data_IF_989208530057
#
_entry.id   IF_989208530057
#
_cell.length_a   1.000
_cell.length_b   1.000
_cell.length_c   1.000
_cell.angle_alpha   90.00
_cell.angle_beta   90.00
_cell.angle_gamma   90.00
#
_symmetry.space_group_name_H-M   'P 1'
#
loop_
_entity.id
_entity.type
_entity.pdbx_description
1 polymer ?
#
# COMPACT_ATOMS: atom_id res chain seq x y z
N UNK A 1 0.07 -41.13 -7.37
CA UNK A 1 1.45 -40.00 -7.03
C UNK A 1 2.35 -40.41 -6.34
N UNK A 2 2.90 -41.39 -6.28
CA UNK A 2 4.36 -41.60 -5.80
C UNK A 2 5.21 -41.67 -6.97
N UNK A 3 4.57 -41.76 -8.21
CA UNK A 3 5.50 -41.45 -9.74
C UNK A 3 5.42 -40.38 -9.98
N UNK A 4 4.91 -39.71 -9.75
CA UNK A 4 4.90 -37.81 -10.43
C UNK A 4 6.72 -37.24 -9.45
N UNK A 5 6.89 -37.89 -8.39
CA UNK A 5 8.04 -37.15 -7.51
C UNK A 5 7.25 -36.54 -6.61
N UNK A 6 8.07 -35.15 -6.13
CA UNK A 6 7.83 -34.38 -4.68
C UNK A 6 8.28 -33.38 -4.65
N UNK A 7 7.71 -32.44 -4.14
CA UNK A 7 8.27 -31.02 -3.46
C UNK A 7 8.66 -31.27 -2.45
N UNK A 8 9.53 -30.56 -1.96
CA UNK A 8 10.37 -30.28 -0.31
C UNK A 8 10.69 -28.96 -0.41
N UNK A 9 9.59 -28.53 0.58
CA UNK A 9 9.56 -27.17 0.87
C UNK A 9 10.44 -26.74 2.60
N UNK A 10 11.31 -25.86 2.41
CA UNK A 10 12.41 -25.58 3.56
C UNK A 10 11.99 -24.06 4.21
N UNK A 11 11.42 -24.00 5.11
CA UNK A 11 11.70 -22.32 5.71
C UNK A 11 12.55 -21.91 6.91
N UNK A 12 13.39 -21.03 7.01
CA UNK A 12 13.83 -20.91 8.58
C UNK A 12 13.56 -19.44 8.57
N UNK A 13 12.91 -18.79 9.82
CA UNK A 13 12.83 -18.21 9.92
C UNK A 13 13.05 -17.84 11.37
N UNK A 14 14.28 -16.68 11.49
CA UNK A 14 15.05 -15.86 12.23
C UNK A 14 14.66 -14.53 13.02
N UNK A 15 13.76 -14.65 13.90
CA UNK A 15 13.26 -13.44 14.48
C UNK A 15 13.89 -13.31 15.93
N UNK A 16 14.50 -12.26 15.73
CA UNK A 16 15.43 -11.44 17.38
C UNK A 16 14.52 -10.54 17.80
N UNK A 17 14.38 -10.43 19.08
CA UNK A 17 14.15 -9.02 19.20
C UNK A 17 14.61 -8.61 21.29
N UNK A 18 15.30 -7.31 20.59
CA UNK A 18 16.28 -7.30 21.91
C UNK A 18 15.44 -5.80 22.77
N UNK A 19 15.06 -5.60 23.47
CA UNK A 19 14.62 -4.53 24.49
C UNK A 19 15.32 -4.24 25.27
N UNK A 20 15.48 -2.91 26.14
CA UNK A 20 16.41 -2.33 27.06
C UNK A 20 15.37 -1.24 27.34
N UNK A 21 14.69 -1.17 28.85
CA UNK A 21 13.94 -0.18 29.23
C UNK A 21 14.95 0.57 30.65
N UNK A 22 14.97 1.16 30.95
CA UNK A 22 15.59 2.33 31.81
C UNK A 22 14.92 3.15 32.29
N UNK A 23 14.18 3.52 33.93
CA UNK A 23 13.60 4.72 34.44
C UNK A 23 14.71 5.48 34.61
N UNK A 24 14.49 6.77 34.44
CA UNK A 24 15.89 7.87 34.66
C UNK A 24 14.58 8.99 35.77
N UNK A 25 14.12 8.29 36.89
CA UNK A 25 13.21 9.03 37.53
C UNK A 25 14.31 9.74 38.60
N UNK A 26 15.52 9.22 38.39
CA UNK A 26 17.03 10.23 39.53
C UNK A 26 17.09 11.37 38.81
N UNK A 27 16.90 11.59 37.34
CA UNK A 27 17.31 12.78 36.44
C UNK A 27 15.78 13.40 36.70
N UNK A 28 14.57 13.33 36.60
CA UNK A 28 13.15 14.04 36.73
C UNK A 28 12.64 12.80 36.71
N UNK A 29 11.24 13.10 37.78
CA UNK A 29 10.49 11.66 37.76
C UNK A 29 9.35 11.53 36.81
N UNK A 30 9.20 10.30 36.30
CA UNK A 30 8.20 10.04 34.92
C UNK A 30 9.25 10.30 33.63
N UNK A 31 10.54 10.17 33.24
CA UNK A 31 11.20 9.70 32.71
C UNK A 31 11.69 8.63 32.20
N UNK A 32 11.58 8.17 31.24
CA UNK A 32 11.52 6.40 30.70
C UNK A 32 12.42 6.48 29.22
N UNK A 33 13.61 5.40 29.26
CA UNK A 33 13.74 5.36 28.26
C UNK A 33 13.74 4.00 27.57
N UNK A 34 13.39 3.81 26.20
CA UNK A 34 12.89 2.65 25.73
C UNK A 34 13.91 2.09 24.37
N UNK A 35 14.48 1.10 24.37
CA UNK A 35 15.69 0.92 23.50
C UNK A 35 15.28 -0.30 22.72
N UNK A 36 15.08 -0.94 21.16
CA UNK A 36 14.73 -1.90 20.74
C UNK A 36 15.64 -2.51 19.47
N UNK A 37 15.92 -3.19 19.51
CA UNK A 37 16.82 -3.49 18.38
C UNK A 37 16.23 -5.11 17.95
N UNK A 38 15.58 -4.95 16.38
CA UNK A 38 15.42 -5.97 15.96
C UNK A 38 16.17 -6.78 14.79
N UNK A 39 16.21 -7.87 14.81
CA UNK A 39 16.73 -8.76 13.34
C UNK A 39 16.02 -9.73 13.00
N UNK A 40 15.88 -9.87 11.47
CA UNK A 40 14.55 -10.84 11.42
C UNK A 40 15.10 -11.23 9.73
N UNK A 41 15.22 -12.69 9.91
CA UNK A 41 15.97 -13.17 8.72
C UNK A 41 14.86 -14.20 7.81
N UNK A 42 14.37 -14.44 7.06
CA UNK A 42 13.33 -15.17 6.41
C UNK A 42 14.16 -16.01 5.22
N UNK A 43 14.67 -17.05 5.09
CA UNK A 43 14.80 -17.95 4.22
C UNK A 43 13.80 -19.19 3.55
N UNK A 44 13.84 -18.97 2.29
CA UNK A 44 12.90 -20.37 2.18
C UNK A 44 13.79 -21.26 0.94
N UNK A 45 13.58 -22.39 0.81
CA UNK A 45 14.78 -23.03 -0.38
C UNK A 45 13.12 -24.29 -0.43
N UNK A 46 13.39 -24.38 -1.98
CA UNK A 46 12.12 -25.52 -2.46
C UNK A 46 13.00 -26.52 -3.36
N UNK A 47 12.98 -27.90 -3.59
CA UNK A 47 13.27 -28.93 -4.05
C UNK A 47 12.20 -29.33 -4.97
N UNK A 48 12.16 -29.33 -6.16
CA UNK A 48 10.93 -29.80 -6.76
C UNK A 48 11.79 -30.94 -7.39
N UNK A 49 11.31 -32.07 -7.09
CA UNK A 49 11.65 -33.19 -8.46
C UNK A 49 10.19 -34.05 -8.95
N UNK A 50 10.38 -33.69 -10.79
CA UNK A 50 9.15 -33.75 -11.58
C UNK A 50 9.29 -34.67 -12.08
N UNK A 51 8.53 -35.96 -12.74
CA UNK A 51 8.75 -37.02 -13.36
C UNK A 51 7.09 -36.81 -14.00
N UNK A 52 7.39 -37.31 -15.48
CA UNK A 52 5.77 -37.54 -16.13
C UNK A 52 5.88 -38.74 -16.18
N UNK A 53 5.12 -39.56 -15.15
CA UNK A 53 4.59 -40.90 -15.92
C UNK A 53 4.13 -41.17 -17.00
N UNK A 54 4.33 -42.18 -17.88
CA UNK A 54 3.68 -42.51 -19.28
C UNK A 54 2.06 -42.97 -18.81
N UNK A 55 1.53 -42.12 -19.49
CA UNK A 55 -0.03 -42.08 -19.73
C UNK A 55 -0.60 -42.73 -20.90
N UNK A 56 -1.64 -43.59 -20.54
CA UNK A 56 -2.29 -44.56 -21.43
C UNK A 56 -3.53 -44.13 -21.00
N UNK A 57 -4.31 -44.24 -22.52
CA UNK A 57 -5.76 -44.23 -22.61
C UNK A 57 -6.74 -45.26 -22.91
N UNK A 58 -7.41 -45.63 -22.31
CA UNK A 58 -8.48 -46.73 -22.45
C UNK A 58 -9.31 -46.42 -23.70
N UNK A 59 -9.03 -47.04 -24.75
CA UNK A 59 -10.40 -47.38 -26.43
C UNK A 59 -11.73 -47.58 -25.41
N UNK A 60 -12.39 -47.26 -26.06
CA UNK A 60 -13.77 -47.29 -26.39
C UNK A 60 -14.08 -49.27 -27.06
N UNK A 61 -13.40 -49.27 -28.01
CA UNK A 61 -13.15 -50.88 -28.43
C UNK A 61 -12.63 -51.46 -27.52
N UNK A 62 -13.53 -53.19 -26.87
CA UNK A 62 -12.33 -53.83 -26.14
C UNK A 62 -11.85 -54.75 -27.24
N UNK A 63 -10.89 -55.55 -26.94
CA UNK A 63 -10.21 -56.59 -27.81
C UNK A 63 -11.78 -57.66 -27.99
N UNK A 64 -12.00 -57.91 -29.35
CA UNK A 64 -13.01 -58.90 -29.84
C UNK A 64 -12.81 -60.52 -29.38
N UNK A 65 -11.43 -60.48 -29.35
CA UNK A 65 -11.22 -62.39 -28.96
C UNK A 65 -10.67 -62.77 -27.11
N UNK A 66 -10.36 -61.57 -27.05
CA UNK A 66 -10.49 -61.65 -24.98
C UNK A 66 -11.18 -61.13 -24.69
N UNK A 67 -11.81 -59.97 -24.49
CA UNK A 67 -12.79 -59.02 -24.63
C UNK A 67 -12.40 -57.44 -23.61
N UNK A 68 -10.79 -57.72 -23.54
CA UNK A 68 -10.24 -56.97 -22.45
C UNK A 68 -9.64 -55.23 -23.47
N UNK A 69 -9.95 -54.62 -22.03
CA UNK A 69 -9.86 -52.96 -22.92
C UNK A 69 -8.49 -53.01 -23.77
N UNK A 70 -9.06 -52.49 -24.38
CA UNK A 70 -7.41 -51.83 -25.08
C UNK A 70 -6.96 -50.77 -24.75
N UNK A 71 -5.88 -50.89 -24.50
CA UNK A 71 -4.78 -49.03 -24.26
C UNK A 71 -4.35 -48.87 -24.99
N UNK A 72 -4.19 -47.48 -25.28
CA UNK A 72 -3.33 -46.66 -26.35
C UNK A 72 -2.51 -45.43 -25.60
N UNK A 73 -1.31 -45.66 -25.58
CA UNK A 73 -0.25 -44.82 -25.35
C UNK A 73 -0.03 -43.74 -25.64
N UNK A 74 -0.30 -42.60 -25.01
CA UNK A 74 -0.97 -41.43 -25.17
C UNK A 74 0.88 -40.72 -25.22
N UNK A 75 1.43 -41.06 -23.94
CA UNK A 75 3.09 -40.08 -24.05
C UNK A 75 3.44 -41.66 -23.09
N UNK A 76 5.02 -40.98 -23.15
CA UNK A 76 6.02 -41.78 -23.22
C UNK A 76 6.61 -41.44 -21.39
N UNK A 77 7.06 -41.98 -20.49
CA UNK A 77 7.73 -41.66 -19.39
C UNK A 77 8.76 -40.61 -19.73
N UNK A 78 8.77 -39.72 -18.90
CA UNK A 78 9.92 -38.28 -18.88
C UNK A 78 11.13 -38.84 -17.57
N UNK A 79 12.22 -38.77 -17.56
CA UNK A 79 12.80 -38.53 -16.96
C UNK A 79 12.55 -37.48 -15.26
N UNK A 80 13.35 -38.21 -14.66
CA UNK A 80 12.92 -36.88 -13.16
C UNK A 80 13.74 -36.10 -13.62
N UNK A 81 13.07 -34.92 -14.02
CA UNK A 81 14.04 -33.28 -13.60
C UNK A 81 13.90 -32.65 -12.35
N UNK A 82 14.63 -32.18 -11.53
CA UNK A 82 15.18 -31.36 -10.39
C UNK A 82 15.15 -30.14 -11.02
N UNK A 83 14.65 -29.10 -10.48
CA UNK A 83 14.24 -27.63 -9.89
C UNK A 83 14.32 -27.58 -8.63
N UNK A 84 15.25 -26.61 -8.68
CA UNK A 84 15.72 -25.29 -6.99
C UNK A 84 15.26 -24.07 -7.31
N UNK A 85 14.43 -23.48 -5.98
CA UNK A 85 14.14 -22.35 -6.19
C UNK A 85 14.64 -21.93 -4.49
N UNK A 86 15.00 -20.09 -4.81
CA UNK A 86 15.20 -20.38 -3.22
C UNK A 86 14.60 -18.35 -3.15
N UNK A 87 13.90 -18.25 -1.64
CA UNK A 87 13.80 -16.20 -1.75
C UNK A 87 14.48 -16.51 -0.10
N UNK A 88 14.86 -15.06 -0.18
CA UNK A 88 15.03 -15.00 1.03
C UNK A 88 14.81 -13.69 1.40
N UNK A 89 15.13 -12.87 2.40
CA UNK A 89 15.26 -11.24 2.96
C UNK A 89 15.61 -11.51 4.16
N UNK A 90 16.15 -10.34 4.63
CA UNK A 90 16.77 -9.68 5.75
C UNK A 90 16.20 -7.98 6.20
N UNK A 91 15.83 -8.22 7.52
CA UNK A 91 15.71 -6.88 8.29
C UNK A 91 15.87 -6.73 9.53
N UNK A 92 16.94 -5.68 9.64
CA UNK A 92 17.64 -4.53 10.88
C UNK A 92 16.14 -3.75 11.46
N UNK A 93 16.62 -3.57 12.32
CA UNK A 93 15.48 -2.74 12.88
C UNK A 93 16.09 -2.09 14.01
N UNK A 94 15.98 -1.12 14.79
CA UNK A 94 16.70 0.00 15.38
C UNK A 94 15.48 0.86 16.25
N UNK A 95 15.05 0.82 17.19
CA UNK A 95 13.92 1.90 17.98
C UNK A 95 14.76 2.66 19.50
N UNK A 96 14.38 4.09 19.00
CA UNK A 96 15.05 4.57 20.39
C UNK A 96 13.96 5.82 20.57
N UNK A 97 13.41 5.25 22.33
CA UNK A 97 12.37 6.42 22.63
C UNK A 97 12.55 6.67 23.77
N UNK A 98 12.13 8.37 23.81
CA UNK A 98 12.59 8.99 25.05
C UNK A 98 11.01 9.32 25.83
N UNK A 99 10.53 9.20 26.68
CA UNK A 99 8.97 9.35 27.07
C UNK A 99 9.27 10.30 28.49
N UNK A 100 8.63 10.61 28.32
CA UNK A 100 8.08 11.96 30.01
C UNK A 100 6.52 12.49 29.89
N UNK A 101 6.21 11.93 31.17
CA UNK A 101 4.89 11.81 31.47
C UNK A 101 4.67 12.05 33.30
N UNK A 102 4.22 13.39 33.47
CA UNK A 102 4.11 13.78 34.68
C UNK A 102 2.86 14.61 35.35
N UNK A 103 2.55 14.08 35.76
CA UNK A 103 1.24 15.00 37.08
C UNK A 103 1.77 16.39 37.95
N UNK A 104 1.21 18.11 37.59
CA UNK A 104 1.05 18.43 38.60
C UNK A 104 0.24 19.01 39.09
N UNK A 105 -1.08 18.57 39.83
CA UNK A 105 -2.23 18.75 40.05
C UNK A 105 -3.27 18.99 38.83
N UNK A 106 -3.37 19.88 38.79
CA UNK A 106 -4.40 20.37 37.51
C UNK A 106 -3.99 19.89 35.92
N UNK A 107 -2.25 19.82 36.06
CA UNK A 107 -1.53 19.98 34.71
C UNK A 107 -1.18 18.85 34.69
N UNK A 108 -1.13 18.45 33.08
CA UNK A 108 -0.43 16.70 32.58
C UNK A 108 -0.33 17.34 31.51
N UNK A 109 0.98 17.37 31.99
CA UNK A 109 2.05 17.65 30.59
C UNK A 109 2.96 16.24 30.02
N UNK A 110 3.13 15.53 28.88
CA UNK A 110 4.48 14.85 28.58
C UNK A 110 4.42 15.14 27.24
N UNK A 111 5.76 14.58 27.02
CA UNK A 111 6.74 14.80 25.93
C UNK A 111 7.30 13.32 25.64
N UNK A 112 6.95 13.29 24.14
CA UNK A 112 8.20 12.22 23.63
C UNK A 112 8.76 12.13 22.48
N UNK A 113 9.86 11.76 22.82
CA UNK A 113 10.90 11.81 20.99
C UNK A 113 11.67 10.66 21.16
N UNK A 114 11.10 9.98 19.48
CA UNK A 114 11.51 8.86 18.89
C UNK A 114 12.77 8.50 17.55
N UNK A 115 13.96 7.79 17.58
CA UNK A 115 13.85 7.43 16.79
C UNK A 115 14.55 6.46 16.24
N UNK A 116 13.80 6.18 14.51
CA UNK A 116 13.94 4.44 14.02
C UNK A 116 14.73 4.68 13.03
N UNK A 117 15.28 3.56 12.93
CA UNK A 117 16.10 2.94 11.46
C UNK A 117 15.37 2.09 11.24
N UNK A 118 15.39 1.29 9.87
CA UNK A 118 14.81 0.26 9.45
C UNK A 118 15.87 -0.14 8.03
N UNK A 119 16.49 -1.42 7.89
CA UNK A 119 16.97 -1.70 6.74
C UNK A 119 15.86 -3.15 6.17
N UNK A 120 15.91 -3.08 4.83
CA UNK A 120 15.34 -4.50 4.42
C UNK A 120 16.43 -4.77 3.23
N UNK A 121 16.42 -5.92 2.92
CA UNK A 121 17.39 -6.22 1.74
C UNK A 121 16.93 -7.63 1.31
N UNK A 122 16.62 -8.15 0.00
CA UNK A 122 16.29 -9.35 -0.53
C UNK A 122 17.95 -9.94 -0.47
N UNK A 123 18.18 -11.06 0.02
CA UNK A 123 19.06 -11.94 -0.33
C UNK A 123 19.59 -13.08 -1.48
N UNK A 124 18.62 -13.25 -1.21
CA UNK A 124 17.83 -14.58 -2.78
C UNK A 124 16.89 -14.06 -3.49
N UNK A 125 17.30 -14.65 -4.97
CA UNK A 125 16.05 -14.56 -5.85
C UNK A 125 16.25 -13.34 -6.38
N UNK A 126 17.19 -12.47 -6.93
CA UNK A 126 17.26 -11.56 -6.82
C UNK A 126 16.56 -10.61 -8.24
N UNK A 127 16.68 -11.79 -9.25
CA UNK A 127 16.41 -11.56 -10.44
C UNK A 127 17.38 -10.01 -11.38
N UNK A 128 17.01 -10.16 -12.38
CA UNK A 128 17.83 -10.03 -13.21
C UNK A 128 18.06 -8.17 -13.05
N UNK A 129 16.62 -7.19 -11.68
CA UNK A 129 16.63 -6.09 -11.63
C UNK A 129 17.99 -5.43 -10.10
N UNK A 130 18.96 -4.84 -10.87
CA UNK A 130 19.98 -4.56 -9.82
C UNK A 130 19.62 -3.90 -8.87
N UNK A 131 18.03 -3.13 -8.95
CA UNK A 131 17.57 -2.50 -7.34
C UNK A 131 17.07 -3.88 -6.71
N UNK A 132 16.80 -4.80 -6.98
CA UNK A 132 16.26 -5.79 -6.06
C UNK A 132 17.51 -5.70 -5.07
N UNK A 133 18.75 -6.15 -4.98
CA UNK A 133 19.77 -6.23 -4.01
C UNK A 133 20.14 -5.03 -3.48
N UNK A 134 19.61 -4.12 -3.66
CA UNK A 134 20.36 -2.60 -2.53
C UNK A 134 19.07 -2.67 -1.70
N UNK A 135 20.07 -2.46 -0.42
CA UNK A 135 19.35 -2.39 0.66
C UNK A 135 18.33 -1.28 1.06
N UNK A 136 16.89 -0.98 1.08
CA UNK A 136 16.06 0.08 1.27
C UNK A 136 16.13 0.43 2.71
N UNK A 137 16.63 1.25 3.05
CA UNK A 137 16.73 2.26 4.18
C UNK A 137 15.78 3.36 5.03
N UNK A 138 15.37 3.28 6.25
CA UNK A 138 14.91 4.31 6.31
C UNK A 138 15.10 5.40 7.79
N UNK A 139 14.97 6.34 8.02
CA UNK A 139 15.33 6.83 9.01
C UNK A 139 14.40 7.96 9.45
N UNK A 140 13.52 7.80 10.76
CA UNK A 140 12.49 8.59 10.98
C UNK A 140 13.01 9.07 12.58
N UNK A 141 12.69 10.44 12.74
CA UNK A 141 12.40 11.44 14.70
C UNK A 141 11.02 11.72 14.14
N UNK A 142 10.31 11.10 15.36
CA UNK A 142 9.19 11.59 16.02
C UNK A 142 9.37 12.50 17.19
N UNK A 143 8.45 13.42 17.21
CA UNK A 143 8.15 13.68 18.45
C UNK A 143 7.10 13.99 18.65
N UNK A 144 6.71 14.17 20.26
CA UNK A 144 5.34 14.37 20.77
C UNK A 144 5.37 15.14 21.75
N UNK A 145 4.93 16.65 21.80
CA UNK A 145 4.33 17.00 23.07
C UNK A 145 3.13 17.30 23.69
N UNK A 146 2.66 16.44 24.20
CA UNK A 146 0.65 16.66 24.86
C UNK A 146 0.72 17.51 26.11
N UNK A 147 -0.20 18.39 26.33
CA UNK A 147 -0.50 19.35 27.09
C UNK A 147 -2.24 18.47 27.73
N UNK A 148 -2.33 18.34 29.26
CA UNK A 148 -3.90 18.28 29.37
C UNK A 148 -4.29 19.17 30.95
N UNK A 149 -4.95 20.39 30.74
CA UNK A 149 -5.40 21.08 31.79
C UNK A 149 -7.05 20.68 32.58
N UNK A 150 -6.34 19.72 33.49
CA UNK A 150 -7.86 19.39 34.51
C UNK A 150 -8.99 18.12 33.15
N UNK A 151 -8.54 17.89 32.69
CA UNK A 151 -9.16 16.94 31.80
C UNK A 151 -10.66 17.54 31.27
N UNK A 152 -10.15 19.05 30.81
CA UNK A 152 -11.39 20.02 30.44
C UNK A 152 -10.46 20.25 28.39
N UNK A 153 -9.17 20.57 28.95
CA UNK A 153 -8.62 21.50 27.65
C UNK A 153 -7.16 20.26 27.19
N UNK A 154 -7.38 20.08 26.12
CA UNK A 154 -6.10 19.15 25.77
C UNK A 154 -5.57 19.52 24.42
N UNK A 155 -4.22 19.84 24.29
CA UNK A 155 -3.23 20.26 23.05
C UNK A 155 -2.01 19.10 23.04
N UNK A 156 -2.09 18.52 22.00
CA UNK A 156 -1.00 18.20 21.47
C UNK A 156 -0.53 18.46 20.30
N UNK A 157 0.89 18.44 20.17
CA UNK A 157 1.54 18.88 19.15
C UNK A 157 2.81 17.61 18.71
N UNK A 158 2.31 16.79 17.55
CA UNK A 158 2.93 15.77 16.96
C UNK A 158 4.25 16.53 15.56
N UNK A 159 5.13 15.40 15.58
CA UNK A 159 5.92 16.10 14.08
C UNK A 159 6.36 14.39 13.78
N UNK A 160 6.38 14.43 12.64
CA UNK A 160 7.98 13.10 11.96
C UNK A 160 8.38 13.68 10.92
N UNK A 161 9.92 13.24 11.29
CA UNK A 161 10.83 13.77 10.37
C UNK A 161 11.46 12.48 9.83
N UNK A 162 11.28 12.46 8.21
CA UNK A 162 10.95 10.90 8.05
C UNK A 162 11.98 11.11 6.63
N UNK A 163 12.69 10.22 6.62
CA UNK A 163 13.58 9.92 5.74
C UNK A 163 13.80 8.59 5.13
N UNK A 164 13.81 8.35 3.61
CA UNK A 164 13.42 7.42 2.87
C UNK A 164 15.02 6.99 1.69
N UNK A 165 15.49 6.62 1.67
CA UNK A 165 16.51 6.18 0.69
C UNK A 165 15.85 5.65 -0.87
N UNK A 166 14.50 5.87 -0.85
CA UNK A 166 13.74 5.83 -1.84
C UNK A 166 13.68 6.75 -3.17
N UNK A 167 13.97 8.25 -2.00
CA UNK A 167 14.77 9.09 -2.66
C UNK A 167 15.86 9.86 -3.41
N UNK A 168 16.10 10.66 -4.28
CA UNK A 168 17.49 10.86 -4.28
C UNK A 168 17.87 11.74 -3.55
N UNK A 169 19.36 11.63 -3.50
CA UNK A 169 19.98 12.93 -2.12
C UNK A 169 19.41 14.23 -2.34
N UNK A 170 18.92 14.60 -1.27
CA UNK A 170 17.98 16.03 -1.32
C UNK A 170 16.69 15.71 -0.84
N UNK A 171 15.97 14.84 -1.38
CA UNK A 171 14.54 15.02 -1.27
C UNK A 171 14.13 13.82 -0.63
N UNK A 172 15.00 12.73 0.15
CA UNK A 172 14.74 12.24 1.26
C UNK A 172 13.76 12.05 2.24
N UNK A 173 13.98 13.55 2.74
CA UNK A 173 13.62 14.13 4.22
C UNK A 173 12.06 14.77 4.17
N UNK A 174 11.25 14.76 4.59
CA UNK A 174 10.40 15.01 5.01
C UNK A 174 10.08 15.53 6.30
N UNK A 175 9.10 16.44 6.53
CA UNK A 175 8.82 16.82 7.53
C UNK A 175 6.65 17.04 7.71
N UNK A 176 6.63 16.36 8.33
CA UNK A 176 4.95 16.02 8.89
C UNK A 176 4.71 16.37 10.06
N UNK A 177 4.40 17.89 10.69
CA UNK A 177 3.65 18.18 11.29
C UNK A 177 2.10 17.91 11.54
N UNK A 178 1.42 17.66 12.89
CA UNK A 178 0.25 18.03 13.14
C UNK A 178 0.08 18.35 14.14
N UNK A 179 -1.30 18.52 14.63
CA UNK A 179 -1.75 19.23 15.83
C UNK A 179 -3.14 18.63 16.16
N UNK A 180 -3.39 18.44 17.44
CA UNK A 180 -4.88 18.72 17.80
C UNK A 180 -5.46 19.71 18.92
N UNK A 181 -6.57 20.03 19.12
CA UNK A 181 -7.13 20.89 20.21
C UNK A 181 -8.07 19.93 20.59
N UNK A 182 -8.59 19.47 21.95
CA UNK A 182 -10.14 19.18 22.12
C UNK A 182 -10.06 20.11 23.87
N UNK A 183 -11.58 20.51 23.72
CA UNK A 183 -12.63 20.49 25.21
C UNK A 183 -13.75 19.78 25.31
N UNK A 184 -13.58 19.36 26.45
CA UNK A 184 -14.48 18.30 26.96
C UNK A 184 -15.53 19.55 27.91
N UNK A 185 -16.31 20.04 27.18
CA UNK A 185 -17.15 20.41 28.08
C UNK A 185 -17.96 20.09 28.83
N UNK A 186 -18.17 18.97 28.87
CA UNK A 186 -18.77 18.15 30.53
C UNK A 186 -18.37 18.54 31.65
N UNK A 187 -16.85 18.87 31.49
CA UNK A 187 -16.46 18.75 33.01
C UNK A 187 -16.16 20.23 33.26
N UNK A 188 -16.66 21.43 32.04
CA UNK A 188 -16.78 22.84 33.16
C UNK A 188 -17.78 23.05 34.06
N UNK A 189 -17.35 23.49 35.19
CA UNK A 189 -18.20 23.79 36.20
C UNK A 189 -19.88 23.84 36.36
N UNK A 190 -19.74 25.14 35.34
CA UNK A 190 -21.44 24.97 35.26
C UNK A 190 -22.22 24.07 34.15
N UNK A 191 -21.66 23.36 33.62
CA UNK A 191 -22.15 22.16 32.48
C UNK A 191 -22.48 21.19 33.92
N UNK A 192 -21.17 20.49 34.45
CA UNK A 192 -21.30 19.70 35.76
C UNK A 192 -22.60 19.64 36.73
N UNK A 193 -22.71 21.04 36.92
CA UNK A 193 -23.54 21.51 38.24
C UNK A 193 -25.29 21.08 37.47
N UNK A 194 -25.37 21.44 36.07
CA UNK A 194 -26.51 21.78 35.52
C UNK A 194 -27.10 20.04 35.30
N UNK A 195 -26.34 19.79 34.53
CA UNK A 195 -26.27 18.73 33.13
C UNK A 195 -25.61 17.25 33.95
N UNK A 196 -26.06 17.10 35.16
CA UNK A 196 -25.56 15.91 35.69
C UNK A 196 -25.51 14.27 34.82
N UNK A 197 -26.19 14.45 33.88
CA UNK A 197 -26.94 13.38 32.80
C UNK A 197 -26.07 13.28 31.74
N UNK A 198 -25.21 14.46 31.57
CA UNK A 198 -24.02 14.39 30.55
C UNK A 198 -22.70 13.51 31.26
N UNK A 199 -21.89 12.88 30.79
CA UNK A 199 -21.02 12.45 31.30
C UNK A 199 -19.34 12.92 30.61
N UNK A 200 -19.80 12.79 29.02
CA UNK A 200 -18.86 13.48 28.52
C UNK A 200 -19.66 14.16 27.37
N UNK A 201 -18.99 15.45 26.77
CA UNK A 201 -19.21 16.21 25.55
C UNK A 201 -17.66 16.64 25.60
N UNK A 202 -17.38 16.10 24.42
CA UNK A 202 -15.60 16.40 23.95
C UNK A 202 -16.33 16.88 22.49
N UNK A 203 -15.40 18.23 22.43
CA UNK A 203 -15.03 18.51 20.53
C UNK A 203 -13.49 18.70 20.61
N UNK A 204 -13.94 17.61 19.53
CA UNK A 204 -11.54 17.63 19.42
C UNK A 204 -11.84 18.16 17.54
N UNK A 205 -10.55 18.76 17.16
CA UNK A 205 -10.24 19.43 16.03
C UNK A 205 -8.80 18.94 16.11
N UNK A 206 -8.29 18.12 15.02
CA UNK A 206 -7.18 18.24 14.64
C UNK A 206 -6.75 18.22 12.90
N UNK A 207 -5.24 18.58 13.02
CA UNK A 207 -4.77 18.96 11.55
C UNK A 207 -3.39 18.42 11.70
N UNK A 208 -3.58 17.45 10.54
CA UNK A 208 -1.83 16.99 10.08
C UNK A 208 -1.76 16.46 8.81
N UNK A 209 -0.37 16.43 8.49
CA UNK A 209 0.64 16.37 7.11
C UNK A 209 0.83 14.92 7.78
N UNK A 210 0.58 13.71 6.44
CA UNK A 210 1.27 12.43 6.27
C UNK A 210 1.97 12.54 5.52
N UNK A 211 3.28 12.29 5.48
CA UNK A 211 3.95 10.93 3.70
C UNK A 211 4.18 10.04 3.61
N UNK A 212 4.14 10.04 2.48
CA UNK A 212 3.81 8.45 1.92
C UNK A 212 5.45 8.32 0.77
N UNK A 213 5.99 7.79 1.68
CA UNK A 213 7.14 6.67 0.52
C UNK A 213 6.77 5.71 -0.52
N UNK A 214 5.89 4.97 -0.05
CA UNK A 214 5.57 3.98 -1.10
C UNK A 214 5.05 4.18 -2.61
N UNK A 215 5.95 4.21 -3.39
CA UNK A 215 5.79 4.72 -4.80
C UNK A 215 5.29 3.59 -6.24
N UNK A 216 5.43 2.55 -4.84
CA UNK A 216 5.00 1.27 -6.16
C UNK A 216 6.34 0.65 -6.67
N UNK A 217 7.25 1.49 -6.64
CA UNK A 217 8.79 0.68 -6.91
C UNK A 217 9.79 1.38 -6.48
N UNK A 218 10.83 0.79 -6.37
CA UNK A 218 12.46 0.79 -5.61
C UNK A 218 13.20 2.05 -6.50
N UNK A 219 13.66 2.94 -5.55
CA UNK A 219 14.64 3.47 -6.24
C UNK A 219 14.38 4.11 -7.65
N UNK A 220 13.34 4.92 -7.57
CA UNK A 220 12.92 5.75 -9.14
C UNK A 220 13.86 6.63 -9.73
N UNK A 221 14.42 6.98 -8.79
CA UNK A 221 15.92 8.10 -9.34
C UNK A 221 16.95 7.27 -9.86
N UNK A 222 16.83 5.82 -9.72
CA UNK A 222 18.37 5.33 -10.81
C UNK A 222 17.32 4.54 -11.60
N UNK A 223 18.27 4.74 -13.10
CA UNK A 223 18.01 4.04 -14.40
C UNK A 223 19.17 2.81 -14.28
N UNK A 224 18.22 1.81 -14.92
CA UNK A 224 18.88 0.53 -15.15
C UNK A 224 18.95 0.30 -16.80
N UNK A 225 20.50 -0.41 -17.23
CA UNK A 225 20.99 -0.44 -18.63
C UNK A 225 20.55 -2.14 -18.44
N UNK A 226 19.71 -2.55 -19.74
CA UNK A 226 19.87 -4.62 -19.91
C UNK A 226 20.33 -4.70 -21.13
N UNK A 227 20.65 -5.50 -21.34
CA UNK A 227 21.44 -6.25 -22.75
C UNK A 227 19.55 -6.63 -23.06
N UNK A 228 19.43 -6.21 -24.23
CA UNK A 228 18.23 -6.64 -25.07
C UNK A 228 17.95 -7.87 -26.07
N UNK A 229 19.17 -8.99 -25.43
CA UNK A 229 19.06 -9.74 -26.11
C UNK A 229 18.07 -10.79 -25.76
N UNK A 230 17.66 -11.37 -26.63
CA UNK A 230 17.02 -12.59 -27.09
C UNK A 230 17.44 -14.40 -26.93
N UNK A 231 16.62 -14.63 -25.93
CA UNK A 231 16.80 -16.31 -25.76
C UNK A 231 15.73 -16.77 -26.77
N UNK A 232 15.47 -17.33 -27.70
CA UNK A 232 14.56 -18.54 -28.55
C UNK A 232 13.45 -17.89 -28.77
N UNK A 233 12.47 -16.53 -28.29
CA UNK A 233 11.34 -16.61 -28.69
C UNK A 233 11.25 -15.56 -29.06
N UNK A 234 10.88 -15.45 -30.86
CA UNK A 234 10.50 -14.21 -31.37
C UNK A 234 10.44 -12.90 -31.54
N UNK A 235 10.59 -12.49 -30.08
CA UNK A 235 10.41 -11.27 -29.82
C UNK A 235 11.76 -10.38 -29.96
N UNK A 236 11.36 -9.09 -30.35
CA UNK A 236 12.11 -8.07 -30.89
C UNK A 236 12.01 -7.08 -29.21
N UNK A 237 12.93 -7.12 -28.54
CA UNK A 237 12.78 -6.11 -27.49
C UNK A 237 13.74 -5.19 -28.12
N UNK A 238 12.96 -3.99 -27.66
CA UNK A 238 13.44 -2.56 -28.48
C UNK A 238 14.40 -2.47 -28.24
N UNK A 239 15.69 -1.72 -29.41
CA UNK A 239 17.24 -1.76 -28.93
C UNK A 239 18.13 -2.18 -29.86
N UNK A 240 17.55 -3.25 -30.40
CA UNK A 240 18.59 -3.69 -32.30
C UNK A 240 18.57 -2.70 -32.97
N UNK A 241 19.24 -2.91 -33.13
CA UNK A 241 19.19 -2.17 -35.47
C UNK A 241 19.08 -2.93 -35.80
N UNK A 242 17.97 -3.33 -36.42
CA UNK A 242 17.82 -3.78 -37.51
C UNK A 242 18.15 -3.51 -39.04
N UNK A 243 19.26 -3.62 -39.25
CA UNK A 243 20.02 -3.03 -40.41
C UNK A 243 19.35 -3.56 -41.88
N UNK A 244 17.89 -4.17 -41.27
CA UNK A 244 17.09 -5.22 -42.52
C UNK A 244 17.16 -4.17 -44.36
N UNK A 245 18.45 -4.84 -44.82
CA UNK A 245 17.72 -5.25 -46.28
C UNK A 245 17.71 -6.31 -46.72
N UNK A 246 17.30 -7.53 -45.72
CA UNK A 246 17.15 -8.97 -45.84
C UNK A 246 16.39 -9.88 -44.84
N UNK A 247 15.44 -10.32 -45.34
CA UNK A 247 14.70 -10.55 -44.31
C UNK A 247 14.96 -11.76 -43.42
N UNK A 248 14.51 -11.32 -42.21
CA UNK A 248 14.26 -12.24 -41.04
C UNK A 248 15.52 -12.95 -40.17
N UNK A 249 17.18 -12.75 -40.40
CA UNK A 249 17.74 -13.12 -39.61
C UNK A 249 18.89 -12.80 -39.26
N UNK A 250 18.95 -11.10 -38.93
CA UNK A 250 20.16 -10.59 -38.11
C UNK A 250 19.67 -9.50 -37.70
N UNK A 251 19.25 -9.51 -36.68
CA UNK A 251 19.23 -8.59 -35.62
C UNK A 251 20.42 -8.65 -34.44
N UNK A 252 20.62 -7.77 -34.60
CA UNK A 252 21.93 -7.14 -33.30
C UNK A 252 21.50 -7.04 -32.13
N UNK A 253 21.52 -7.38 -30.76
CA UNK A 253 20.98 -7.27 -29.56
C UNK A 253 21.89 -5.81 -29.68
N UNK A 254 21.23 -5.18 -28.79
CA UNK A 254 21.68 -3.46 -28.20
C UNK A 254 21.45 -3.54 -26.84
N UNK A 255 22.02 -2.35 -26.18
CA UNK A 255 21.58 -1.91 -24.82
C UNK A 255 20.62 -0.82 -24.92
N UNK A 256 19.84 -1.17 -23.80
CA UNK A 256 18.46 -0.14 -23.91
C UNK A 256 18.11 -0.20 -22.21
N UNK A 257 17.57 0.97 -22.03
CA UNK A 257 17.50 1.00 -20.61
C UNK A 257 15.91 0.42 -20.30
N UNK A 258 15.88 -0.30 -19.27
CA UNK A 258 14.98 -1.44 -18.62
C UNK A 258 14.53 -0.63 -17.43
N UNK A 259 15.36 0.61 -17.32
CA UNK A 259 14.22 1.94 -16.22
C UNK A 259 14.90 2.81 -17.02
N UNK A 260 14.46 4.02 -16.92
CA UNK A 260 14.10 5.54 -16.76
C UNK A 260 14.58 6.08 -15.92
N UNK A 261 15.80 7.03 -14.96
CA UNK A 261 15.28 7.59 -13.92
C UNK A 261 14.09 8.46 -13.90
N UNK A 262 13.70 8.74 -12.65
CA UNK A 262 12.90 9.57 -12.46
C UNK A 262 13.63 10.89 -11.59
N UNK A 263 13.68 11.91 -11.98
CA UNK A 263 14.04 12.92 -11.45
C UNK A 263 13.16 13.80 -10.62
N UNK A 264 13.75 13.91 -9.23
CA UNK A 264 12.38 15.25 -8.50
C UNK A 264 11.45 14.63 -7.73
N UNK A 265 11.48 12.95 -7.90
CA UNK A 265 10.39 12.14 -7.28
C UNK A 265 11.14 12.34 -5.48
N UNK A 266 9.58 13.00 -4.70
CA UNK A 266 9.54 12.67 -3.16
C UNK A 266 8.39 12.32 -2.82
N UNK A 267 7.95 12.95 -1.52
CA UNK A 267 7.16 12.34 -0.78
C UNK A 267 5.63 12.72 -1.20
N UNK A 268 4.67 11.48 -1.23
CA UNK A 268 3.63 12.21 -1.36
C UNK A 268 3.05 12.40 -0.13
N UNK A 269 2.06 13.30 -0.08
CA UNK A 269 1.56 14.19 0.97
C UNK A 269 0.00 14.60 0.62
N UNK A 270 -0.58 13.86 1.95
CA UNK A 270 -1.78 13.76 2.48
C UNK A 270 -1.93 14.94 3.53
N UNK A 271 -2.82 15.94 3.74
CA UNK A 271 -2.99 16.91 4.64
C UNK A 271 -4.16 16.70 5.06
N UNK A 272 -4.53 16.17 6.22
CA UNK A 272 -5.45 15.52 6.65
C UNK A 272 -6.74 16.65 7.84
N UNK A 273 -7.60 17.22 7.60
CA UNK A 273 -8.47 18.22 8.55
C UNK A 273 -9.50 17.35 9.45
N UNK A 274 -9.69 17.05 10.53
CA UNK A 274 -10.90 16.07 11.14
C UNK A 274 -11.78 17.05 12.32
N UNK A 275 -12.88 17.13 12.39
CA UNK A 275 -13.64 17.66 13.41
C UNK A 275 -14.58 16.76 14.13
N UNK A 276 -14.28 16.18 15.37
CA UNK A 276 -14.92 15.13 15.77
C UNK A 276 -15.71 15.68 16.95
N UNK A 277 -16.66 14.84 17.84
CA UNK A 277 -17.81 15.59 19.21
C UNK A 277 -17.83 13.37 18.93
N UNK A 278 -17.08 13.52 20.87
CA UNK A 278 -17.17 12.40 21.27
C UNK A 278 -18.77 12.77 22.70
N UNK A 279 -19.56 11.67 22.70
CA UNK A 279 -20.82 12.17 23.76
C UNK A 279 -20.76 10.89 24.45
N UNK A 280 -20.76 10.87 25.53
CA UNK A 280 -20.99 9.77 26.76
C UNK A 280 -22.36 10.35 27.50
N UNK A 281 -23.60 9.95 27.70
CA UNK A 281 -25.10 10.28 28.43
C UNK A 281 -25.49 9.10 29.07
N UNK A 282 -26.07 9.86 30.43
CA UNK A 282 -26.83 8.79 30.97
C UNK A 282 -26.26 8.12 31.60
N UNK A 283 -25.11 8.11 32.45
CA UNK A 283 -24.13 7.77 32.97
C UNK A 283 -23.80 6.18 32.38
N UNK A 284 -23.25 6.96 31.02
CA UNK A 284 -22.43 6.05 29.54
C UNK A 284 -23.50 4.94 28.93
N UNK A 285 -25.07 5.11 29.64
CA UNK A 285 -25.79 4.43 28.47
C UNK A 285 -26.00 4.75 27.30
N UNK A 286 -25.88 5.84 26.86
CA UNK A 286 -25.53 6.04 25.15
C UNK A 286 -24.46 6.86 25.15
N UNK A 287 -23.41 6.31 24.34
CA UNK A 287 -22.04 6.61 23.53
C UNK A 287 -22.21 6.93 22.27
N UNK A 288 -21.62 8.23 21.94
CA UNK A 288 -21.68 8.52 20.43
C UNK A 288 -20.34 9.02 19.89
N UNK A 289 -19.67 8.60 19.15
CA UNK A 289 -18.40 9.41 18.13
C UNK A 289 -19.21 10.12 16.85
N UNK A 290 -19.02 10.90 16.56
CA UNK A 290 -19.01 11.64 14.96
C UNK A 290 -18.28 12.24 14.87
N UNK A 291 -17.54 12.54 13.59
CA UNK A 291 -16.39 13.27 12.99
C UNK A 291 -16.67 12.98 11.37
N UNK A 292 -16.23 14.33 10.99
CA UNK A 292 -16.10 14.59 10.12
C UNK A 292 -14.83 14.61 9.35
N UNK A 293 -14.17 14.61 8.13
CA UNK A 293 -12.94 14.30 7.85
C UNK A 293 -12.94 15.39 6.39
N UNK A 294 -12.35 15.76 6.31
CA UNK A 294 -11.23 16.33 4.68
C UNK A 294 -9.95 15.88 4.62
N UNK A 295 -9.73 15.13 3.79
CA UNK A 295 -8.05 15.06 3.18
C UNK A 295 -8.12 15.50 1.70
N UNK A 296 -6.74 16.10 1.37
CA UNK A 296 -6.11 16.60 0.59
C UNK A 296 -4.33 15.92 -0.01
N UNK A 297 -4.53 14.94 -0.73
CA UNK A 297 -3.45 14.20 -0.90
C UNK A 297 -2.69 15.03 -2.48
N UNK A 298 -2.02 15.52 -2.28
CA UNK A 298 -0.99 16.14 -3.51
C UNK A 298 0.57 14.93 -3.74
N UNK A 299 0.77 15.39 -5.07
CA UNK A 299 2.25 15.02 -5.41
C UNK A 299 2.10 13.37 -5.14
N UNK A 300 1.15 12.42 -5.57
CA UNK A 300 1.07 11.26 -5.55
C UNK A 300 2.35 10.55 -6.94
N UNK A 301 2.62 9.56 -7.01
CA UNK A 301 3.66 9.56 -7.91
C UNK A 301 3.14 8.86 -8.86
N UNK A 302 2.91 8.83 -10.26
CA UNK A 302 2.31 8.42 -11.65
C UNK A 302 3.71 8.24 -12.64
N UNK A 303 3.30 7.36 -13.58
CA UNK A 303 4.34 7.18 -14.58
C UNK A 303 3.43 8.32 -15.74
N UNK A 304 4.32 9.10 -16.56
CA UNK A 304 4.11 10.38 -17.43
C UNK A 304 3.50 9.28 -19.08
N UNK A 305 2.35 8.69 -18.81
CA UNK A 305 1.86 8.55 -20.12
C UNK A 305 1.75 8.73 -21.26
N UNK A 306 1.74 10.20 -21.18
CA UNK A 306 1.76 11.41 -22.36
C UNK A 306 2.88 11.79 -22.85
N UNK A 307 4.23 10.92 -22.73
CA UNK A 307 5.07 11.89 -23.61
C UNK A 307 5.20 11.40 -25.33
N UNK A 308 4.94 12.45 -25.98
CA UNK A 308 5.75 11.97 -27.50
C UNK A 308 6.23 10.86 -27.71
N UNK A 309 5.94 9.70 -28.41
CA UNK A 309 6.77 8.90 -28.67
C UNK A 309 8.15 8.90 -29.73
N UNK A 310 8.01 10.20 -30.52
CA UNK A 310 9.17 10.61 -30.53
C UNK A 310 10.25 10.73 -29.92
N UNK A 311 10.42 10.78 -28.67
CA UNK A 311 10.93 11.06 -27.28
C UNK A 311 12.10 9.91 -27.26
N UNK A 312 11.49 8.16 -27.77
CA UNK A 312 12.10 7.07 -28.18
C UNK A 312 12.29 6.20 -26.78
N UNK A 313 10.97 6.46 -25.76
CA UNK A 313 11.16 5.84 -23.97
C UNK A 313 10.77 4.44 -24.90
N UNK A 314 9.76 4.17 -25.42
CA UNK A 314 9.47 2.95 -26.11
C UNK A 314 8.81 2.46 -24.75
N UNK A 315 8.02 2.97 -24.12
CA UNK A 315 7.02 2.62 -22.49
C UNK A 315 7.67 2.86 -21.68
N UNK A 316 9.11 2.93 -21.62
CA UNK A 316 9.50 2.83 -20.47
C UNK A 316 9.40 4.27 -19.47
N UNK A 317 8.16 4.88 -19.56
CA UNK A 317 8.19 6.13 -19.49
C UNK A 317 8.64 6.66 -17.89
N UNK A 318 9.51 8.19 -17.63
CA UNK A 318 9.85 8.38 -15.97
C UNK A 318 8.31 9.22 -15.61
N UNK A 319 8.51 8.88 -14.17
CA UNK A 319 7.70 9.09 -13.27
C UNK A 319 7.55 10.47 -12.77
N UNK A 320 6.51 11.03 -12.62
CA UNK A 320 6.74 12.53 -11.55
C UNK A 320 5.47 12.36 -10.71
N UNK A 321 5.98 13.06 -9.33
CA UNK A 321 4.70 13.14 -8.64
C UNK A 321 4.08 14.61 -8.73
N UNK A 322 2.66 14.55 -9.68
CA UNK A 322 1.76 15.05 -10.76
C UNK A 322 0.09 14.80 -10.08
N UNK A 323 0.04 13.29 -9.55
CA UNK A 323 -1.42 13.61 -9.10
C UNK A 323 -1.79 14.20 -7.74
N UNK A 324 -3.17 14.29 -7.86
CA UNK A 324 -3.36 14.96 -6.32
C UNK A 324 -5.27 14.58 -6.54
N UNK A 325 -5.68 13.89 -5.28
CA UNK A 325 -6.44 13.97 -4.93
C UNK A 325 -7.52 14.08 -3.53
N UNK A 326 -8.71 14.60 -3.57
CA UNK A 326 -9.38 14.78 -2.07
C UNK A 326 -10.50 13.66 -1.84
N UNK A 327 -10.85 13.55 -0.70
CA UNK A 327 -11.71 12.76 -0.25
C UNK A 327 -12.36 13.56 1.04
N UNK A 328 -13.80 13.82 1.06
CA UNK A 328 -14.22 14.25 2.46
C UNK A 328 -15.37 13.48 2.63
N UNK A 329 -15.76 13.41 4.06
CA UNK A 329 -16.60 12.55 4.71
C UNK A 329 -17.50 12.74 5.67
N UNK A 330 -18.09 12.06 6.41
CA UNK A 330 -18.60 11.76 8.04
C UNK A 330 -18.26 10.51 8.32
N UNK A 331 -18.24 9.84 9.31
CA UNK A 331 -18.49 8.37 10.24
C UNK A 331 -18.72 8.83 11.91
N UNK A 332 -19.34 7.83 11.94
CA UNK A 332 -19.67 7.61 13.54
C UNK A 332 -20.19 6.54 13.61
N UNK A 333 -20.36 6.44 15.21
CA UNK A 333 -20.47 4.84 15.78
C UNK A 333 -21.58 5.07 17.24
N UNK A 334 -22.74 4.96 17.43
CA UNK A 334 -23.20 4.54 18.60
C UNK A 334 -23.47 3.37 19.37
N UNK A 335 -23.49 3.75 20.38
CA UNK A 335 -24.08 2.53 21.32
C UNK A 335 -24.48 3.05 22.72
N UNK A 336 -26.17 1.94 22.14
CA UNK A 336 -26.90 2.10 23.07
C UNK A 336 -26.79 0.84 24.72
N UNK A 337 -26.71 1.11 25.83
CA UNK A 337 -26.65 0.09 27.09
C UNK A 337 -28.17 0.18 27.89
N UNK A 338 -28.67 -0.73 28.11
CA UNK A 338 -29.58 -0.64 28.91
C UNK A 338 -30.09 -2.24 29.39
N UNK A 339 -29.81 -2.33 31.10
CA UNK A 339 -30.12 -3.60 31.95
C UNK A 339 -31.37 -3.22 32.16
N UNK A 340 -32.65 -4.55 31.57
CA UNK A 340 -33.85 -4.14 32.15
C UNK A 340 -34.25 -5.71 32.88
N UNK A 341 -34.61 -5.27 34.67
CA UNK A 341 -34.40 -6.60 35.31
C UNK A 341 -32.54 -7.55 34.86
N UNK A 342 -33.01 -8.82 34.42
CA UNK A 342 -32.09 -9.58 34.26
C UNK A 342 -31.06 -9.79 32.60
N UNK A 343 -32.27 -8.88 31.71
CA UNK A 343 -31.45 -8.66 30.83
C UNK A 343 -30.60 -7.59 30.29
N UNK A 344 -29.28 -7.89 29.46
CA UNK A 344 -28.71 -6.72 28.95
C UNK A 344 -29.26 -6.33 27.73
N UNK A 345 -29.92 -4.97 27.33
CA UNK A 345 -29.85 -4.89 26.05
C UNK A 345 -28.53 -4.06 25.52
N UNK A 346 -27.94 -4.32 24.48
CA UNK A 346 -26.89 -3.48 23.88
C UNK A 346 -27.64 -3.57 22.28
N UNK A 347 -27.73 -1.97 22.04
CA UNK A 347 -27.70 -2.00 20.48
C UNK A 347 -26.45 -0.85 20.08
N UNK A 348 -26.02 -1.17 18.97
CA UNK A 348 -24.45 -0.68 18.53
C UNK A 348 -25.27 -0.43 16.60
N UNK A 349 -24.22 1.20 16.15
CA UNK A 349 -24.64 0.90 14.92
C UNK A 349 -23.17 1.81 14.33
N UNK A 350 -23.36 1.97 13.09
CA UNK A 350 -22.17 2.38 12.67
C UNK A 350 -22.39 3.15 11.47
N UNK A 351 -21.73 4.30 10.38
CA UNK A 351 -22.17 4.79 9.34
C UNK A 351 -21.08 5.55 9.15
N UNK A 352 -20.57 5.42 7.76
CA UNK A 352 -19.51 5.78 6.95
C UNK A 352 -20.19 6.32 5.91
N UNK A 353 -19.68 7.44 5.45
CA UNK A 353 -19.83 7.79 4.03
C UNK A 353 -18.92 8.67 3.25
N UNK A 354 -18.06 8.52 2.16
CA UNK A 354 -16.95 9.77 1.73
C UNK A 354 -17.10 9.79 0.73
N UNK A 355 -16.49 10.61 0.17
CA UNK A 355 -16.59 10.97 -1.75
C UNK A 355 -15.33 11.43 -1.74
N UNK A 356 -14.36 10.85 -2.92
CA UNK A 356 -13.08 11.29 -3.45
C UNK A 356 -13.78 11.90 -4.61
N UNK A 357 -12.35 12.86 -5.27
CA UNK A 357 -12.21 13.48 -6.70
C UNK A 357 -10.82 13.55 -6.28
N UNK A 358 -10.86 13.04 -7.97
CA UNK A 358 -9.45 13.64 -8.68
C UNK A 358 -8.89 14.91 -9.04
N UNK A 359 -8.37 15.49 -8.30
CA UNK A 359 -8.26 16.94 -8.75
C UNK A 359 -7.40 17.11 -9.44
N UNK A 360 -6.02 16.14 -9.92
CA UNK A 360 -5.13 16.47 -10.74
C UNK A 360 -4.67 14.92 -11.19
N UNK A 361 -4.12 14.78 -12.44
CA UNK A 361 -3.79 13.39 -12.90
C UNK A 361 -2.62 13.86 -14.47
N UNK A 362 -1.65 13.18 -14.45
CA UNK A 362 -1.13 13.07 -16.28
C UNK A 362 -2.14 12.21 -17.08
N UNK A 363 -2.99 13.13 -17.42
CA UNK A 363 -3.71 13.02 -18.56
C UNK A 363 -3.85 13.63 -19.68
N UNK A 364 -4.09 13.29 -20.55
CA UNK A 364 -4.53 13.98 -21.97
C UNK A 364 -5.71 14.35 -21.86
N UNK A 365 -6.11 16.28 -22.59
CA UNK A 365 -6.63 17.53 -22.37
C UNK A 365 -7.40 16.55 -23.34
N UNK A 366 -8.80 15.57 -23.14
CA UNK A 366 -9.52 15.32 -24.18
C UNK A 366 -10.92 16.29 -24.16
N UNK A 367 -11.50 16.32 -25.82
CA UNK A 367 -12.21 17.16 -26.33
C UNK A 367 -13.62 17.31 -25.31
N UNK A 368 -13.82 15.52 -24.99
CA UNK A 368 -14.87 15.69 -23.90
C UNK A 368 -14.70 15.14 -22.60
N UNK A 369 -15.65 16.11 -21.75
CA UNK A 369 -14.78 15.92 -20.28
C UNK A 369 -15.02 14.29 -19.66
N UNK A 370 -16.19 13.70 -20.04
CA UNK A 370 -16.22 11.94 -19.65
C UNK A 370 -15.75 11.11 -20.42
N UNK A 371 -14.30 11.52 -20.75
CA UNK A 371 -13.13 10.86 -20.60
C UNK A 371 -11.79 11.13 -20.15
N UNK A 372 -12.02 11.75 -19.08
CA UNK A 372 -11.21 12.57 -18.54
C UNK A 372 -11.24 12.22 -16.67
N UNK A 373 -10.78 11.83 -16.23
CA UNK A 373 -10.59 11.08 -14.90
C UNK A 373 -11.00 12.29 -13.79
N UNK A 374 -10.00 13.25 -14.30
CA UNK A 374 -10.13 14.79 -13.34
C UNK A 374 -11.59 15.21 -13.24
N UNK A 375 -11.85 15.47 -12.10
CA UNK A 375 -13.21 15.72 -11.60
C UNK A 375 -14.30 14.62 -11.37
N UNK A 376 -13.55 13.40 -11.29
CA UNK A 376 -14.46 12.14 -11.22
C UNK A 376 -13.83 11.76 -9.87
N UNK A 377 -14.35 10.48 -9.55
CA UNK A 377 -14.31 9.53 -8.89
C UNK A 377 -13.35 8.57 -8.45
N UNK A 378 -11.72 8.43 -8.03
CA UNK A 378 -11.10 7.31 -8.79
C UNK A 378 -11.25 5.92 -8.76
N UNK A 379 -12.10 5.45 -8.48
CA UNK A 379 -12.90 4.43 -8.33
C UNK A 379 -14.30 4.43 -9.74
N UNK A 380 -14.44 5.83 -10.72
CA UNK A 380 -15.49 6.05 -11.56
C UNK A 380 -15.59 4.92 -12.61
N UNK A 381 -16.64 3.93 -12.52
CA UNK A 381 -17.30 3.05 -13.37
C UNK A 381 -17.06 3.98 -14.93
N UNK A 382 -16.36 3.87 -15.92
CA UNK A 382 -17.12 4.47 -17.29
C UNK A 382 -17.45 3.26 -18.22
N UNK A 383 -18.68 3.18 -18.93
CA UNK A 383 -18.89 2.68 -20.39
C UNK A 383 -19.98 3.21 -21.54
N UNK A 384 -20.15 2.10 -22.16
CA UNK A 384 -21.20 2.84 -23.05
C UNK A 384 -22.46 2.53 -22.43
N UNK A 385 -23.19 3.67 -23.02
CA UNK A 385 -24.79 3.35 -22.44
C UNK A 385 -25.56 2.56 -23.79
N UNK A 386 -26.15 1.08 -23.52
CA UNK A 386 -26.27 0.15 -23.97
C UNK A 386 -27.87 0.65 -24.77
N UNK A 387 -28.07 1.22 -25.69
CA UNK A 387 -29.43 1.97 -26.27
C UNK A 387 -30.76 0.60 -26.64
N UNK A 388 -30.23 -0.45 -26.67
CA UNK A 388 -31.18 -1.23 -26.76
C UNK A 388 -30.72 -3.00 -27.63
N UNK A 389 -31.29 -3.93 -27.35
CA UNK A 389 -31.24 -5.02 -28.55
C UNK A 389 -31.27 -4.73 -30.33
N UNK A 390 -30.69 -4.87 -31.22
CA UNK A 390 -31.34 -5.56 -32.17
C UNK A 390 -32.86 -6.01 -32.63
N UNK A 391 -33.80 -5.34 -32.71
CA UNK A 391 -34.87 -6.08 -33.04
C UNK A 391 -35.03 -7.29 -34.36
N UNK A 392 -34.05 -6.70 -35.54
CA UNK A 392 -34.42 -7.49 -36.61
C UNK A 392 -32.82 -7.40 -36.90
N UNK A 393 -32.61 -8.19 -38.39
CA UNK A 393 -31.44 -8.16 -39.27
C UNK A 393 -31.38 -7.16 -39.94
N UNK A 394 -32.92 -6.26 -39.99
CA UNK A 394 -33.17 -4.49 -41.04
C UNK A 394 -32.42 -3.84 -40.19
N UNK A 395 -32.72 -4.31 -39.05
CA UNK A 395 -32.12 -3.10 -38.14
C UNK A 395 -30.82 -3.39 -37.56
N UNK A 396 -29.73 -4.35 -37.89
CA UNK A 396 -28.45 -4.61 -37.82
C UNK A 396 -27.89 -3.95 -39.06
N UNK A 397 -28.63 -4.07 -40.00
CA UNK A 397 -28.38 -3.20 -41.55
C UNK A 397 -28.34 -1.70 -41.86
N UNK A 398 -29.70 -1.49 -40.98
CA UNK A 398 -29.65 0.53 -40.92
C UNK A 398 -28.61 1.15 -39.57
N UNK A 399 -27.81 0.11 -39.01
CA UNK A 399 -26.92 0.60 -37.85
C UNK A 399 -25.75 1.09 -38.93
N UNK A 400 -25.33 2.39 -38.37
CA UNK A 400 -23.76 2.77 -39.02
C UNK A 400 -22.71 1.89 -38.05
N UNK A 401 -22.55 0.70 -38.62
CA UNK A 401 -21.07 0.48 -38.15
C UNK A 401 -19.49 1.39 -38.44
N UNK A 402 -18.88 1.79 -37.49
CA UNK A 402 -17.54 2.48 -37.71
C UNK A 402 -16.84 1.37 -37.67
N UNK A 403 -16.38 1.15 -39.02
CA UNK A 403 -15.51 0.65 -39.29
C UNK A 403 -13.84 0.99 -38.88
N UNK A 404 -13.14 0.75 -37.93
CA UNK A 404 -12.03 0.77 -37.25
C UNK A 404 -10.85 1.00 -38.06
N UNK A 405 -10.60 1.71 -38.89
CA UNK A 405 -9.38 2.21 -39.71
C UNK A 405 -8.17 2.29 -38.72
#
# INVERSE_FOLDING_TARGET
ATQTGFNENWTNNIETNISLEQNFDFITKGLKFVGRFGYDSNNQNTIRRLKWPEQWLAERARDPETGELRWKKISGSQNMKQESSSSGNRREFLDMMLNWDRSFGAHHPSATIKYTQDSYIQTQNLGEDLKTGINKRNQDLAGRVAYNWNYRYFIDFNFGYNGSENFAKGDRFGFFPAFSLAWNIAEEPFIKKHLKWMNMFKVRFSYGKVGNDNVGTRFPYLYTIADRYKNGDNEIIYGGYDWAQYPSSYSFGGLGFADVASNGITWEVAEKNDLGIDLALFNDKFTATIDYFDEKRTGIYMVRNYLPQIVGLNGHNPAANVGAVSSKGFDGHFSYKQRINDVNLTVRGNITYSKNEVLERDEENNVYAYQMQRGYRVDQCKGLIAEGLFKDYDDIKGTVMYDNL
#
